data_IF_026564245881
#
_entry.id   IF_026564245881
#
_cell.length_a   1.000
_cell.length_b   1.000
_cell.length_c   1.000
_cell.angle_alpha   90.00
_cell.angle_beta   90.00
_cell.angle_gamma   90.00
#
_symmetry.space_group_name_H-M   'P 1'
#
loop_
_entity.id
_entity.type
_entity.pdbx_description
1 polymer ?
#
# COMPACT_ATOMS: atom_id res chain seq x y z
N UNK A 1 -3.91 10.70 -1.71
CA UNK A 1 -3.33 10.78 -1.16
C UNK A 1 -1.82 10.43 -0.64
N UNK A 2 -0.77 10.01 0.34
CA UNK A 2 0.80 9.92 0.22
C UNK A 2 0.35 8.23 0.84
N UNK A 3 1.55 8.04 -0.39
CA UNK A 3 1.85 6.34 -0.09
C UNK A 3 2.07 5.96 1.31
N UNK A 4 1.89 4.98 2.30
CA UNK A 4 2.79 4.57 3.02
C UNK A 4 3.76 3.94 2.51
N UNK A 5 3.70 3.15 1.36
CA UNK A 5 5.56 2.12 1.17
C UNK A 5 5.77 3.28 0.00
N UNK A 6 5.38 3.95 -0.21
CA UNK A 6 6.50 5.37 -1.23
C UNK A 6 7.42 6.50 -0.16
N UNK A 7 6.75 6.58 1.54
CA UNK A 7 7.19 7.15 2.16
C UNK A 7 8.05 6.47 2.98
N UNK A 8 7.66 5.18 3.17
CA UNK A 8 8.54 4.28 4.16
C UNK A 8 10.08 4.40 3.23
N UNK A 9 10.09 3.83 1.82
CA UNK A 9 10.77 3.75 1.26
C UNK A 9 12.08 4.79 1.03
N UNK A 10 10.95 6.02 0.58
CA UNK A 10 11.87 6.75 0.57
C UNK A 10 12.75 7.60 2.11
N UNK A 11 12.23 7.48 3.27
CA UNK A 11 12.68 7.67 4.66
C UNK A 11 14.01 6.66 4.75
N UNK A 12 13.64 4.87 4.27
CA UNK A 12 14.72 4.31 4.53
C UNK A 12 15.80 4.67 3.45
N UNK A 13 15.92 5.13 2.07
CA UNK A 13 16.55 5.47 1.14
C UNK A 13 17.56 6.67 1.72
N UNK A 14 16.78 7.92 2.32
CA UNK A 14 17.50 9.00 3.31
C UNK A 14 18.20 8.61 4.06
N UNK A 15 18.46 7.66 4.88
CA UNK A 15 19.24 7.34 5.99
C UNK A 15 20.00 6.54 5.29
N UNK A 16 19.77 6.00 4.56
CA UNK A 16 21.55 5.21 3.31
C UNK A 16 20.87 3.86 3.74
N UNK A 17 19.78 3.32 3.21
CA UNK A 17 19.59 1.84 2.96
C UNK A 17 19.56 2.08 1.39
N UNK A 18 19.81 0.64 0.62
CA UNK A 18 19.76 0.55 -0.79
C UNK A 18 17.97 0.16 -1.00
N UNK A 19 18.04 0.54 -2.27
CA UNK A 19 16.22 0.18 -2.63
C UNK A 19 15.91 -1.27 -2.42
N UNK A 20 16.46 -2.29 -2.13
CA UNK A 20 16.50 -3.47 -2.13
C UNK A 20 15.61 -3.64 -0.11
N UNK A 21 16.88 -3.02 0.47
CA UNK A 21 16.50 -3.57 1.65
C UNK A 21 15.53 -2.16 2.48
N UNK A 22 14.80 -0.72 1.85
CA UNK A 22 14.13 0.15 1.58
C UNK A 22 13.22 -0.37 1.14
N UNK A 23 12.64 -1.63 -0.04
CA UNK A 23 11.59 -1.79 -0.08
C UNK A 23 11.43 -3.14 0.73
N UNK A 24 11.89 -4.10 1.11
CA UNK A 24 11.65 -4.80 2.27
C UNK A 24 11.14 -4.43 4.05
N UNK A 25 11.87 -3.45 4.00
CA UNK A 25 11.46 -2.06 5.63
C UNK A 25 10.29 -2.34 5.08
N UNK A 26 9.77 -1.37 4.02
CA UNK A 26 8.47 -1.03 4.04
C UNK A 26 7.11 -1.68 4.16
N UNK A 27 7.61 -3.19 3.15
CA UNK A 27 6.99 -4.09 3.71
C UNK A 27 6.47 -4.92 4.83
N UNK A 28 7.59 -4.89 5.53
CA UNK A 28 7.45 -5.65 6.85
C UNK A 28 6.75 -4.73 8.16
N UNK A 29 6.98 -3.36 7.75
CA UNK A 29 6.82 -2.08 8.79
C UNK A 29 5.25 -2.21 7.99
N UNK A 30 4.42 -2.89 6.98
CA UNK A 30 3.17 -2.96 6.58
C UNK A 30 2.21 -3.66 7.80
N UNK A 31 2.77 -4.61 8.11
CA UNK A 31 2.35 -6.02 8.77
C UNK A 31 1.55 -5.16 9.98
N UNK A 32 2.42 -4.44 11.21
CA UNK A 32 1.80 -4.06 11.99
C UNK A 32 0.88 -2.48 11.99
N UNK A 33 1.02 -1.77 11.12
CA UNK A 33 0.53 -0.09 10.86
C UNK A 33 -1.04 -0.62 10.24
N UNK A 34 -0.91 -1.24 8.72
CA UNK A 34 -2.06 -1.54 8.51
C UNK A 34 -3.13 -2.44 9.78
N UNK A 35 -2.69 -3.90 10.51
CA UNK A 35 -3.26 -5.25 11.28
C UNK A 35 -3.93 -3.53 12.62
N UNK A 36 -3.14 -2.42 12.65
CA UNK A 36 -3.48 -1.57 13.93
C UNK A 36 -4.74 -0.90 13.61
N UNK A 37 -4.57 -0.46 11.92
CA UNK A 37 -5.60 0.28 10.96
C UNK A 37 -7.10 -0.65 10.97
N UNK A 38 -6.74 -2.03 11.03
CA UNK A 38 -7.50 -3.06 11.03
C UNK A 38 -8.31 -2.90 12.27
N UNK A 39 -7.89 -3.09 13.49
CA UNK A 39 -8.45 -2.75 14.77
C UNK A 39 -9.06 -1.59 15.34
N UNK A 40 -8.58 -0.80 14.87
CA UNK A 40 -9.32 0.54 14.82
C UNK A 40 -10.84 0.53 13.83
N UNK A 41 -10.44 0.53 12.48
CA UNK A 41 -11.59 0.07 11.79
C UNK A 41 -12.68 -0.85 12.34
N UNK A 42 -12.31 -2.04 12.52
CA UNK A 42 -13.72 -2.54 13.34
C UNK A 42 -14.35 -2.32 14.79
N UNK A 43 -13.56 -1.84 15.46
CA UNK A 43 -14.26 -0.67 16.74
C UNK A 43 -14.85 0.13 16.31
N UNK A 44 -14.25 1.11 15.02
CA UNK A 44 -15.93 1.87 14.75
C UNK A 44 -17.09 1.41 13.66
N UNK A 45 -16.93 0.07 13.00
CA UNK A 45 -17.57 -0.97 12.74
C UNK A 45 -18.79 -1.23 13.70
N UNK A 46 -18.09 -1.65 14.86
CA UNK A 46 -19.04 -1.82 16.32
C UNK A 46 -19.93 -0.58 16.79
N UNK A 47 -19.17 0.91 16.81
CA UNK A 47 -19.53 2.26 17.08
C UNK A 47 -21.11 2.42 16.61
N UNK A 48 -21.00 2.20 15.41
CA UNK A 48 -21.85 2.53 13.70
C UNK A 48 -22.61 1.23 13.55
N UNK A 49 -22.93 0.68 14.13
CA UNK A 49 -23.61 -0.52 13.97
C UNK A 49 -23.74 -1.10 12.17
N UNK A 50 -22.43 -0.79 11.79
CA UNK A 50 -22.19 -0.97 10.13
C UNK A 50 -22.60 -1.82 10.04
N UNK A 51 -23.57 -2.17 8.85
CA UNK A 51 -23.70 -3.75 8.33
C UNK A 51 -23.17 -4.33 7.06
N UNK A 52 -22.47 -5.42 7.23
CA UNK A 52 -21.69 -6.02 6.65
C UNK A 52 -22.25 -7.32 5.67
N UNK A 53 -21.64 -6.76 4.17
CA UNK A 53 -22.30 -7.71 3.10
C UNK A 53 -20.65 -8.87 3.32
N UNK A 54 -20.80 -10.06 4.03
CA UNK A 54 -20.24 -11.10 4.34
C UNK A 54 -19.08 -11.73 3.18
N UNK A 55 -20.57 -11.81 2.56
CA UNK A 55 -20.22 -12.21 0.51
C UNK A 55 -19.06 -11.68 -0.20
N UNK A 56 -19.29 -10.34 -0.07
CA UNK A 56 -18.22 -8.79 -0.72
C UNK A 56 -17.03 -9.15 0.26
N UNK A 57 -16.92 -9.04 1.65
CA UNK A 57 -16.08 -8.83 2.54
C UNK A 57 -15.07 -10.18 2.06
N UNK A 58 -15.82 -11.85 1.80
CA UNK A 58 -14.75 -12.59 1.77
C UNK A 58 -14.13 -12.45 0.89
N UNK A 59 -15.23 -12.03 -0.57
CA UNK A 59 -14.50 -11.92 -1.95
C UNK A 59 -13.51 -11.08 -2.21
N UNK A 60 -13.79 -9.82 -1.59
CA UNK A 60 -13.10 -8.89 -1.40
C UNK A 60 -11.61 -9.03 -0.40
N UNK A 61 -11.34 -9.75 0.35
CA UNK A 61 -10.46 -10.27 0.71
C UNK A 61 -9.44 -11.13 0.66
N UNK A 62 -10.29 -12.52 -0.33
CA UNK A 62 -9.16 -13.68 -1.25
C UNK A 62 -8.81 -12.79 -2.39
N UNK A 63 -9.62 -11.83 -3.21
CA UNK A 63 -9.27 -11.44 -4.17
C UNK A 63 -7.71 -10.20 -3.84
N UNK A 64 -7.92 -9.71 -2.98
CA UNK A 64 -6.61 -8.59 -2.84
C UNK A 64 -5.83 -9.80 -1.93
N UNK A 65 -5.55 -10.59 -1.22
CA UNK A 65 -4.67 -11.47 -0.99
C UNK A 65 -3.88 -11.61 -2.15
N UNK A 66 -4.43 -12.15 -3.01
CA UNK A 66 -3.62 -13.14 -4.23
C UNK A 66 -3.32 -11.99 -4.76
N UNK A 67 -3.40 -10.95 -5.69
CA UNK A 67 -3.51 -9.58 -6.16
C UNK A 67 -2.04 -9.10 -5.20
N UNK A 68 -2.68 -8.87 -3.86
CA UNK A 68 -1.33 -8.44 -2.90
C UNK A 68 -0.02 -9.34 -3.44
N UNK A 69 -0.30 -10.33 -3.11
CA UNK A 69 1.55 -11.58 -3.15
C UNK A 69 1.50 -11.28 -4.24
N UNK A 70 0.61 -11.55 -5.27
CA UNK A 70 1.36 -11.33 -7.25
C UNK A 70 2.12 -10.03 -7.02
N UNK A 71 1.62 -9.12 -6.66
CA UNK A 71 2.17 -7.42 -6.73
C UNK A 71 3.81 -7.60 -6.14
N UNK A 72 3.35 -7.50 -5.44
CA UNK A 72 4.41 -7.53 -4.05
C UNK A 72 5.85 -8.16 -4.50
N UNK A 73 5.65 -9.59 -5.04
CA UNK A 73 6.51 -10.38 -6.12
C UNK A 73 6.99 -9.47 -7.14
N UNK A 74 6.08 -9.02 -8.31
CA UNK A 74 6.64 -8.23 -9.04
C UNK A 74 7.06 -6.90 -9.25
N UNK A 75 6.73 -6.24 -7.74
CA UNK A 75 7.08 -4.72 -7.69
C UNK A 75 8.39 -4.96 -7.61
N UNK A 76 8.71 -5.97 -6.57
CA UNK A 76 10.29 -5.98 -6.24
C UNK A 76 11.20 -6.53 -7.47
N UNK A 77 10.71 -7.25 -8.27
CA UNK A 77 11.64 -7.29 -9.39
C UNK A 77 11.97 -6.43 -10.51
N UNK A 78 10.18 -5.57 -10.98
CA UNK A 78 10.60 -4.24 -11.37
C UNK A 78 11.69 -3.14 -10.71
N UNK A 79 11.48 -2.83 -9.56
CA UNK A 79 11.88 -1.69 -8.88
C UNK A 79 13.78 -1.97 -8.96
N UNK A 80 14.08 -3.28 -8.39
CA UNK A 80 15.15 -3.65 -8.60
C UNK A 80 15.95 -3.41 -10.14
N UNK A 81 14.95 -3.35 -11.13
CA UNK A 81 15.75 -3.41 -12.36
C UNK A 81 15.61 -1.85 -12.64
N UNK A 82 14.44 -1.87 -12.78
CA UNK A 82 13.81 0.02 -13.33
C UNK A 82 14.14 0.70 -12.22
N UNK A 83 14.05 0.59 -11.06
CA UNK A 83 14.05 1.53 -10.14
C UNK A 83 12.21 2.14 -9.97
N UNK A 84 12.43 3.29 -9.18
CA UNK A 84 10.67 4.37 -8.53
C UNK A 84 10.60 5.01 -9.46
N UNK A 85 11.17 5.50 -10.67
CA UNK A 85 10.59 6.45 -11.35
C UNK A 85 9.82 6.24 -12.08
N UNK A 86 9.55 5.27 -12.61
CA UNK A 86 7.97 4.83 -13.29
C UNK A 86 6.68 4.70 -12.78
N UNK A 87 6.90 5.00 -10.68
CA UNK A 87 5.72 5.37 -10.32
C UNK A 87 5.71 6.58 -9.80
N UNK A 88 6.93 7.14 -9.56
CA UNK A 88 6.61 8.79 -9.24
C UNK A 88 6.00 9.45 -10.30
N UNK A 89 6.63 9.41 -11.67
CA UNK A 89 5.63 9.69 -13.11
C UNK A 89 3.98 9.52 -12.80
N UNK A 90 3.49 7.69 -12.76
CA UNK A 90 2.41 7.50 -12.67
C UNK A 90 1.71 8.43 -11.60
N UNK A 91 2.32 8.73 -10.25
CA UNK A 91 1.74 9.10 -8.83
C UNK A 91 1.58 11.12 -9.56
N UNK A 92 2.48 11.68 -10.18
CA UNK A 92 2.74 12.86 -10.68
C UNK A 92 1.01 12.93 -11.69
N UNK A 93 1.21 12.36 -12.56
CA UNK A 93 0.07 12.04 -13.53
C UNK A 93 -1.37 12.05 -13.08
N UNK A 94 -1.68 10.69 -12.35
CA UNK A 94 -2.80 11.24 -11.07
C UNK A 94 -3.16 11.68 -10.50
N UNK A 95 -1.97 12.60 -10.03
CA UNK A 95 -2.62 13.47 -8.89
C UNK A 95 -3.17 14.99 -9.61
N UNK A 96 -2.11 15.01 -10.79
CA UNK A 96 -3.16 16.79 -12.19
C UNK A 96 -4.21 15.38 -12.28
N UNK A 97 -4.36 14.76 -12.69
CA UNK A 97 -5.99 14.05 -13.15
C UNK A 97 -6.90 14.00 -11.79
N UNK A 98 -6.30 13.79 -10.47
CA UNK A 98 -7.17 14.02 -9.68
C UNK A 98 -7.73 15.61 -8.86
N UNK A 99 -6.82 16.35 -9.04
CA UNK A 99 -6.88 17.79 -9.36
C UNK A 99 -7.63 18.43 -9.87
N UNK A 100 -8.08 17.46 -11.58
CA UNK A 100 -8.98 18.48 -12.72
C UNK A 100 -9.85 17.91 -12.73
N UNK A 101 -10.52 16.49 -11.85
CA UNK A 101 -11.65 15.82 -12.02
C UNK A 101 -12.32 16.47 -10.52
N UNK A 102 -12.10 16.90 -9.29
CA UNK A 102 -12.36 17.24 -7.74
C UNK A 102 -12.35 19.24 -7.98
#
# INVERSE_FOLDING_TARGET
GASRSGTAMTAALLIGLNLKDSSKFAFLLAIPTIFGALVFLIGDMVLYETQINIISLVVGFLTSCIVAFLTIKYFLIFVEKIGMYPFVIYRVFLGILLLVLI
#
